data_IF_376722295361
#
_entry.id   IF_376722295361
#
_cell.length_a   1.000
_cell.length_b   1.000
_cell.length_c   1.000
_cell.angle_alpha   90.00
_cell.angle_beta   90.00
_cell.angle_gamma   90.00
#
_symmetry.space_group_name_H-M   'P 1'
#
loop_
_entity.id
_entity.type
_entity.pdbx_description
1 polymer ?
#
# COMPACT_ATOMS: atom_id res chain seq x y z
N UNK A 1 -3.45 -12.78 -3.27
CA UNK A 1 -3.06 -13.47 -4.02
C UNK A 1 -2.95 -14.86 -3.68
N UNK A 2 -3.60 -16.09 -3.77
CA UNK A 2 -3.51 -17.43 -2.46
C UNK A 2 -3.91 -18.86 -3.54
N UNK A 3 -2.94 -19.76 -2.70
CA UNK A 3 -3.20 -21.16 -3.30
C UNK A 3 -3.50 -21.94 -2.80
N UNK A 4 -4.33 -23.25 -3.17
CA UNK A 4 -4.75 -23.86 -1.77
C UNK A 4 -3.96 -25.53 -2.61
N UNK A 5 -3.65 -26.11 -1.82
CA UNK A 5 -2.04 -27.18 -1.83
C UNK A 5 -2.45 -28.05 -1.26
N UNK A 6 -2.39 -29.41 -1.40
CA UNK A 6 -2.58 -30.94 -0.43
C UNK A 6 -1.06 -31.42 -0.41
N UNK A 7 -0.41 -31.35 0.78
CA UNK A 7 0.48 -31.84 1.04
C UNK A 7 0.83 -33.95 0.99
N UNK A 8 1.29 -34.53 0.47
CA UNK A 8 1.13 -35.61 0.13
C UNK A 8 1.60 -36.75 1.25
N UNK A 9 2.21 -36.22 2.25
CA UNK A 9 2.21 -37.09 3.35
C UNK A 9 1.13 -37.52 3.99
N UNK A 10 0.80 -35.87 4.70
CA UNK A 10 -0.14 -36.25 5.83
C UNK A 10 -1.66 -36.08 4.88
N UNK A 11 -1.93 -35.74 3.70
CA UNK A 11 -3.00 -35.51 2.67
C UNK A 11 -3.55 -34.65 3.21
N UNK A 12 -3.07 -33.50 3.91
CA UNK A 12 -3.64 -32.39 4.88
C UNK A 12 -3.91 -31.34 3.35
N UNK A 13 -4.99 -30.68 3.33
CA UNK A 13 -5.32 -29.47 2.81
C UNK A 13 -4.60 -28.04 3.63
N UNK A 14 -4.36 -27.39 2.90
CA UNK A 14 -3.82 -25.72 3.04
C UNK A 14 -4.01 -24.91 2.29
N UNK A 15 -4.01 -23.95 2.45
CA UNK A 15 -4.53 -22.71 2.07
C UNK A 15 -3.32 -21.54 2.49
N UNK A 16 -2.81 -21.53 1.00
CA UNK A 16 -1.52 -20.16 1.47
C UNK A 16 -2.04 -19.14 0.53
N UNK A 17 -1.97 -17.72 1.59
CA UNK A 17 -1.95 -16.55 0.83
C UNK A 17 -1.15 -15.71 1.31
N UNK A 18 -0.91 -14.63 0.31
CA UNK A 18 0.01 -13.46 0.61
C UNK A 18 -0.53 -11.87 -0.22
N UNK A 19 -0.36 -10.80 0.58
CA UNK A 19 -0.94 -10.20 0.19
C UNK A 19 -0.68 -9.39 0.89
N UNK A 20 -1.09 -7.72 0.50
CA UNK A 20 -0.80 -6.22 1.25
C UNK A 20 -1.28 -6.78 2.64
N UNK A 21 -0.68 -5.73 3.26
CA UNK A 21 -0.64 -6.12 5.47
C UNK A 21 -2.68 -5.16 5.45
N UNK A 22 -2.65 -4.20 4.52
CA UNK A 22 -4.12 -3.79 4.51
C UNK A 22 -5.31 -4.56 4.30
N UNK A 23 -4.93 -5.50 3.43
CA UNK A 23 -5.52 -6.40 3.09
C UNK A 23 -5.25 -7.91 3.76
N UNK A 24 -4.69 -7.83 4.32
CA UNK A 24 -4.58 -9.42 4.86
C UNK A 24 -4.73 -9.10 6.31
N UNK A 25 -4.48 -8.39 7.05
CA UNK A 25 -4.47 -7.92 8.32
C UNK A 25 -6.31 -8.09 8.86
N UNK A 26 -6.60 -7.70 8.26
CA UNK A 26 -8.16 -7.95 8.87
C UNK A 26 -8.86 -9.09 8.52
N UNK A 27 -8.29 -10.20 7.91
CA UNK A 27 -8.59 -11.44 7.71
C UNK A 27 -8.14 -12.62 8.35
N UNK A 28 -6.92 -12.19 9.30
CA UNK A 28 -6.06 -13.10 10.12
C UNK A 28 -7.24 -13.65 11.42
N UNK A 29 -7.59 -14.52 11.61
CA UNK A 29 -8.31 -14.99 12.88
C UNK A 29 -7.77 -14.11 14.42
N UNK A 30 -6.76 -14.39 14.68
CA UNK A 30 -6.25 -13.52 15.99
C UNK A 30 -5.76 -12.16 16.04
N UNK A 31 -7.09 -11.60 15.21
CA UNK A 31 -7.10 -9.85 15.42
C UNK A 31 -6.76 -9.38 16.50
N UNK A 32 -7.45 -9.69 17.63
CA UNK A 32 -7.68 -8.72 18.64
C UNK A 32 -6.36 -8.58 19.67
N UNK A 33 -5.34 -9.86 19.15
CA UNK A 33 -4.70 -10.17 20.49
C UNK A 33 -2.58 -9.92 20.01
N UNK A 34 -2.70 -10.13 18.55
CA UNK A 34 -1.35 -10.16 17.79
C UNK A 34 -1.33 -8.72 16.92
N UNK A 35 -2.34 -7.94 16.65
CA UNK A 35 -2.70 -6.87 15.58
C UNK A 35 -1.52 -5.79 15.81
N UNK A 36 -1.65 -5.14 17.27
CA UNK A 36 -0.96 -3.97 17.23
C UNK A 36 0.26 -3.93 17.82
N UNK A 37 1.01 -5.08 17.76
CA UNK A 37 2.23 -5.44 17.26
C UNK A 37 2.80 -5.62 15.76
N UNK A 38 2.11 -6.64 14.97
CA UNK A 38 2.02 -6.64 13.22
C UNK A 38 1.88 -5.31 12.71
N UNK A 39 1.18 -4.21 13.00
CA UNK A 39 0.89 -2.89 12.50
C UNK A 39 2.13 -2.31 13.19
N UNK A 40 2.54 -2.19 14.20
CA UNK A 40 3.69 -1.62 14.34
C UNK A 40 5.17 -1.91 13.82
N UNK A 41 5.31 -3.41 13.61
CA UNK A 41 5.85 -3.87 12.75
C UNK A 41 6.51 -3.75 11.18
N UNK A 42 5.00 -3.84 10.61
CA UNK A 42 4.90 -3.02 9.27
C UNK A 42 5.04 -1.68 9.31
N UNK A 43 4.40 -0.98 10.16
CA UNK A 43 4.81 0.93 10.44
C UNK A 43 6.25 0.97 9.92
N UNK A 44 7.22 -0.09 11.02
CA UNK A 44 8.62 0.01 11.19
C UNK A 44 9.28 -0.26 9.98
N UNK A 45 8.99 -1.31 9.00
CA UNK A 45 9.20 -2.10 7.70
C UNK A 45 9.37 -0.65 6.71
N UNK A 46 7.41 -0.07 6.95
CA UNK A 46 7.64 1.06 5.81
C UNK A 46 8.14 2.23 5.89
N UNK A 47 8.86 2.29 7.38
CA UNK A 47 9.60 3.62 7.84
C UNK A 47 11.34 3.18 7.49
N UNK A 48 11.18 2.05 7.33
CA UNK A 48 12.75 1.54 6.89
C UNK A 48 12.39 1.46 5.11
N UNK A 49 11.39 2.03 4.42
CA UNK A 49 11.31 2.20 2.93
C UNK A 49 11.50 0.47 2.39
N UNK A 50 10.88 -0.39 3.61
CA UNK A 50 10.61 -1.63 2.79
C UNK A 50 9.25 -1.59 2.33
N UNK A 51 9.03 -2.82 1.21
CA UNK A 51 7.49 -2.96 0.80
C UNK A 51 7.18 -4.30 1.52
N UNK A 52 5.97 -4.08 2.36
CA UNK A 52 5.75 -5.27 3.55
C UNK A 52 4.83 -6.31 2.38
N UNK A 53 5.12 -7.61 2.76
CA UNK A 53 3.88 -8.56 2.33
C UNK A 53 3.12 -9.69 3.31
N UNK A 54 2.43 -9.83 3.85
CA UNK A 54 1.45 -10.30 4.76
C UNK A 54 1.57 -11.95 4.13
N UNK A 55 1.60 -13.08 4.96
CA UNK A 55 1.62 -14.37 4.13
C UNK A 55 0.95 -15.12 5.52
N UNK A 56 -0.58 -15.61 5.36
CA UNK A 56 -1.17 -15.92 6.17
C UNK A 56 -1.57 -17.75 5.63
N UNK A 57 -1.70 -18.78 6.47
CA UNK A 57 -2.35 -19.60 5.99
C UNK A 57 -3.68 -19.97 6.53
N UNK A 58 -4.26 -21.03 5.93
CA UNK A 58 -5.79 -22.06 6.66
C UNK A 58 -5.33 -23.26 6.14
N UNK A 59 -5.57 -23.65 7.56
CA UNK A 59 -5.63 -25.37 7.43
C UNK A 59 -7.13 -25.94 7.33
N UNK A 60 -7.47 -27.08 5.97
CA UNK A 60 -8.59 -26.76 5.60
C UNK A 60 -9.01 -28.60 5.86
N UNK A 61 -9.84 -29.14 6.54
CA UNK A 61 -10.13 -30.34 6.42
C UNK A 61 -11.02 -30.93 4.89
N UNK A 62 -11.03 -32.19 4.83
CA UNK A 62 -11.05 -32.63 3.98
C UNK A 62 -12.71 -32.26 3.24
N UNK A 63 -13.56 -32.66 4.42
CA UNK A 63 -14.85 -32.15 4.03
C UNK A 63 -15.05 -30.75 3.74
N UNK A 64 -14.33 -29.64 3.47
CA UNK A 64 -14.70 -28.49 3.84
C UNK A 64 -13.50 -27.92 2.21
N UNK A 65 -12.70 -29.03 1.91
CA UNK A 65 -12.68 -28.58 0.68
C UNK A 65 -13.23 -29.32 -0.47
N UNK A 66 -14.35 -30.37 -0.22
CA UNK A 66 -15.13 -31.22 -0.94
C UNK A 66 -15.95 -30.18 -1.02
N UNK A 67 -16.86 -29.54 -0.08
CA UNK A 67 -17.89 -28.17 -0.12
C UNK A 67 -17.27 -27.17 -1.28
N UNK A 68 -16.16 -26.80 -0.75
CA UNK A 68 -15.55 -25.69 -1.42
C UNK A 68 -15.65 -26.00 -3.34
N UNK A 69 -14.84 -26.97 -3.29
CA UNK A 69 -14.50 -27.49 -4.38
C UNK A 69 -15.80 -27.52 -5.48
N UNK A 70 -17.00 -28.50 -4.61
CA UNK A 70 -18.39 -28.06 -5.65
C UNK A 70 -19.12 -27.15 -5.62
N UNK A 71 -19.04 -26.08 -4.54
CA UNK A 71 -19.59 -24.77 -4.93
C UNK A 71 -18.52 -24.32 -5.48
N UNK A 72 -17.37 -24.02 -5.80
CA UNK A 72 -16.52 -23.56 -6.63
C UNK A 72 -17.20 -23.95 -8.14
N UNK A 73 -16.75 -25.28 -8.28
CA UNK A 73 -17.49 -25.84 -9.90
C UNK A 73 -18.60 -25.31 -10.41
N UNK A 74 -19.59 -25.28 -9.31
CA UNK A 74 -21.03 -24.61 -9.47
C UNK A 74 -21.16 -22.87 -10.26
N UNK A 75 -19.99 -22.38 -9.17
CA UNK A 75 -20.11 -21.04 -10.00
C UNK A 75 -19.85 -20.87 -11.04
N UNK A 76 -18.57 -21.82 -11.47
CA UNK A 76 -17.68 -21.72 -12.74
C UNK A 76 -18.55 -22.28 -13.77
N UNK A 77 -19.80 -23.07 -13.59
CA UNK A 77 -20.61 -23.05 -14.61
C UNK A 77 -21.53 -21.66 -14.71
N UNK A 78 -21.44 -21.24 -14.22
CA UNK A 78 -22.71 -20.14 -14.24
C UNK A 78 -21.99 -19.09 -15.46
N UNK A 79 -22.83 -19.01 -16.51
CA UNK A 79 -22.66 -17.97 -17.86
C UNK A 79 -23.25 -16.87 -17.69
N UNK A 80 -23.75 -16.45 -16.57
CA UNK A 80 -24.39 -15.08 -16.37
C UNK A 80 -23.44 -13.84 -16.23
N UNK A 81 -22.99 -12.45 -16.46
CA UNK A 81 -21.83 -11.87 -16.20
C UNK A 81 -21.98 -11.60 -14.66
N UNK A 82 -22.76 -12.39 -13.56
CA UNK A 82 -22.36 -12.42 -12.36
C UNK A 82 -21.39 -13.43 -11.50
N UNK A 83 -20.75 -14.22 -12.72
CA UNK A 83 -19.77 -15.49 -12.50
C UNK A 83 -18.40 -14.91 -11.81
N UNK A 84 -18.31 -13.66 -12.49
CA UNK A 84 -16.93 -13.32 -11.50
C UNK A 84 -16.91 -12.78 -9.85
N UNK A 85 -18.51 -12.03 -9.97
CA UNK A 85 -18.81 -11.84 -7.99
C UNK A 85 -19.23 -13.10 -7.01
N UNK A 86 -19.82 -14.25 -7.89
CA UNK A 86 -19.67 -15.57 -6.96
C UNK A 86 -18.99 -16.24 -6.96
N UNK A 87 -17.90 -16.18 -7.62
CA UNK A 87 -16.39 -17.15 -7.70
C UNK A 87 -15.47 -16.17 -6.68
N UNK A 88 -15.77 -14.89 -6.79
CA UNK A 88 -14.74 -13.94 -5.14
C UNK A 88 -15.93 -14.32 -4.32
N UNK A 89 -16.93 -14.13 -3.51
CA UNK A 89 -17.64 -14.21 -2.81
C UNK A 89 -17.73 -15.66 -2.46
N UNK A 90 -17.46 -17.19 -3.08
CA UNK A 90 -17.16 -18.41 -2.59
C UNK A 90 -15.27 -18.29 -1.93
N UNK A 91 -14.67 -18.07 -2.92
CA UNK A 91 -13.49 -17.79 -2.00
C UNK A 91 -13.13 -16.87 -1.45
N UNK A 92 -13.67 -15.98 -1.01
CA UNK A 92 -13.58 -15.29 -0.03
C UNK A 92 -14.03 -15.99 1.63
N UNK A 93 -15.41 -16.44 1.32
CA UNK A 93 -16.09 -17.43 2.64
C UNK A 93 -15.53 -18.22 2.91
N UNK A 94 -14.95 -19.33 1.83
CA UNK A 94 -14.57 -20.41 2.35
C UNK A 94 -12.86 -20.30 2.49
N UNK A 95 -11.75 -19.63 1.82
CA UNK A 95 -10.33 -19.58 1.49
C UNK A 95 -9.69 -18.13 2.52
N UNK A 96 -10.88 -17.19 2.33
CA UNK A 96 -9.78 -16.24 3.04
C UNK A 96 -10.70 -15.50 3.86
N UNK A 97 -10.78 -16.18 4.64
CA UNK A 97 -11.62 -16.15 6.16
C UNK A 97 -10.65 -16.59 7.59
N UNK A 98 -10.92 -16.11 8.37
CA UNK A 98 -9.78 -16.68 9.15
C UNK A 98 -8.53 -17.60 9.78
N UNK A 99 -7.77 -17.15 8.82
CA UNK A 99 -6.24 -17.03 8.18
C UNK A 99 -5.54 -16.94 9.78
N UNK A 100 -4.64 -17.99 9.97
CA UNK A 100 -3.27 -17.78 10.49
C UNK A 100 -2.31 -17.05 9.49
N UNK A 101 -1.71 -16.00 10.42
CA UNK A 101 -0.75 -15.49 10.42
C UNK A 101 0.65 -16.73 10.71
N UNK A 102 1.32 -16.46 9.22
CA UNK A 102 2.62 -17.27 9.11
C UNK A 102 3.99 -16.41 9.00
N UNK A 103 3.84 -15.45 8.96
CA UNK A 103 4.98 -14.54 8.38
C UNK A 103 4.75 -13.04 7.78
N UNK A 104 5.50 -12.00 8.44
CA UNK A 104 5.41 -10.57 7.58
C UNK A 104 6.85 -10.87 7.33
N UNK A 105 7.04 -9.77 5.89
CA UNK A 105 8.16 -10.26 5.29
C UNK A 105 8.11 -8.79 4.54
N UNK A 106 9.38 -7.98 5.08
CA UNK A 106 10.13 -6.78 4.45
C UNK A 106 10.98 -6.58 3.17
N UNK A 107 10.62 -6.58 1.73
CA UNK A 107 11.17 -6.35 0.68
C UNK A 107 11.84 -5.32 0.15
N UNK A 108 13.09 -5.22 0.07
CA UNK A 108 13.99 -3.50 -0.03
C UNK A 108 13.80 -3.66 -1.43
N UNK A 109 13.22 -2.71 -2.00
CA UNK A 109 13.27 -2.19 -3.54
C UNK A 109 14.29 -1.38 -4.10
N UNK A 110 15.23 -2.16 -4.70
CA UNK A 110 16.64 -1.19 -5.02
C UNK A 110 16.15 -0.50 -5.95
N UNK A 111 16.56 0.74 -5.19
CA UNK A 111 16.63 1.64 -6.93
C UNK A 111 17.62 1.25 -7.79
N UNK A 112 17.20 1.42 -9.52
CA UNK A 112 18.03 1.70 -10.34
C UNK A 112 19.20 2.23 -10.22
N UNK A 113 20.49 1.58 -10.85
CA UNK A 113 21.69 3.05 -11.03
C UNK A 113 21.80 4.18 -11.69
N UNK A 114 22.47 4.48 -10.80
CA UNK A 114 22.57 6.39 -11.31
C UNK A 114 21.13 7.25 -10.83
N UNK A 115 20.22 6.60 -10.05
CA UNK A 115 19.13 7.76 -10.07
C UNK A 115 18.61 8.60 -9.55
N UNK A 116 20.17 8.87 -8.41
CA UNK A 116 20.34 10.16 -7.47
C UNK A 116 20.79 11.12 -8.58
N UNK A 117 22.07 10.55 -9.27
CA UNK A 117 23.02 11.61 -10.02
C UNK A 117 21.90 12.40 -11.07
N UNK A 118 20.86 10.96 -11.90
CA UNK A 118 20.49 11.72 -12.96
C UNK A 118 19.47 12.62 -12.54
N UNK A 119 18.29 12.28 -10.79
CA UNK A 119 17.69 13.18 -10.47
C UNK A 119 18.38 14.61 -10.11
N UNK A 120 19.58 14.91 -9.96
CA UNK A 120 20.45 15.92 -9.64
C UNK A 120 20.80 16.67 -10.88
N UNK A 121 21.57 15.94 -11.83
CA UNK A 121 21.32 16.55 -12.97
C UNK A 121 19.78 17.33 -13.38
N UNK A 122 18.84 16.68 -13.38
CA UNK A 122 17.45 17.32 -14.03
C UNK A 122 17.22 18.64 -13.33
N UNK A 123 17.64 18.61 -11.80
CA UNK A 123 17.31 20.29 -10.95
C UNK A 123 18.13 20.99 -11.23
N UNK A 124 19.63 21.12 -12.06
CA UNK A 124 20.64 21.87 -12.01
C UNK A 124 20.12 22.23 -13.46
N UNK A 125 19.58 21.18 -13.96
CA UNK A 125 18.94 22.13 -15.33
C UNK A 125 17.72 22.92 -15.45
N UNK A 126 17.49 22.80 -14.30
CA UNK A 126 16.17 23.21 -13.95
C UNK A 126 14.45 22.79 -14.40
N UNK A 127 14.82 21.61 -14.08
CA UNK A 127 13.79 20.97 -14.59
C UNK A 127 13.07 20.12 -13.51
N UNK A 128 11.93 20.31 -13.09
CA UNK A 128 10.92 20.05 -12.05
C UNK A 128 10.81 18.31 -12.19
N UNK A 129 11.32 17.74 -10.78
CA UNK A 129 10.55 16.31 -10.72
C UNK A 129 9.98 15.74 -9.97
N UNK A 130 8.50 15.26 -10.39
CA UNK A 130 7.65 14.96 -9.79
C UNK A 130 7.53 13.39 -9.53
N UNK A 131 7.26 12.90 -8.12
CA UNK A 131 6.76 11.80 -7.66
C UNK A 131 5.54 11.29 -7.70
N UNK A 132 4.69 10.40 -8.32
CA UNK A 132 3.22 9.39 -7.74
C UNK A 132 4.01 8.31 -8.15
N UNK A 133 3.40 7.93 -6.87
CA UNK A 133 3.51 6.79 -6.48
C UNK A 133 2.23 6.11 -5.73
N UNK A 134 1.81 4.96 -6.00
CA UNK A 134 0.52 3.93 -5.28
C UNK A 134 1.30 3.30 -3.93
N UNK A 135 2.72 3.52 -3.44
CA UNK A 135 3.14 3.13 -2.37
C UNK A 135 2.53 3.63 -1.43
N UNK A 136 2.88 3.27 0.12
CA UNK A 136 2.40 4.16 1.22
C UNK A 136 3.45 5.47 1.59
N UNK A 137 2.78 6.42 1.82
CA UNK A 137 3.13 7.88 1.88
C UNK A 137 4.91 7.66 2.96
N UNK A 138 4.87 6.76 3.83
CA UNK A 138 6.37 6.31 4.44
C UNK A 138 7.19 6.17 3.71
N UNK A 139 6.61 5.22 2.76
CA UNK A 139 8.01 4.68 1.47
C UNK A 139 7.72 4.87 0.95
N UNK A 140 6.87 6.17 -0.03
CA UNK A 140 7.56 7.38 -0.33
C UNK A 140 8.54 7.96 -0.40
N UNK A 141 8.22 8.47 1.24
CA UNK A 141 8.83 10.14 1.57
C UNK A 141 10.61 8.79 1.70
N UNK A 142 10.54 7.80 2.20
CA UNK A 142 11.57 6.80 2.13
C UNK A 142 12.63 7.02 0.86
N UNK A 143 11.83 6.26 -0.35
CA UNK A 143 12.58 6.50 -1.50
C UNK A 143 12.66 7.71 -2.16
N UNK A 144 11.95 9.24 -1.97
CA UNK A 144 12.27 10.10 -1.94
C UNK A 144 14.02 10.81 -1.54
N UNK A 145 13.61 10.52 0.09
CA UNK A 145 15.19 10.81 0.45
C UNK A 145 16.40 9.30 -0.49
N UNK A 146 16.43 8.79 -0.95
CA UNK A 146 17.20 7.72 -1.24
C UNK A 146 17.48 8.15 -2.86
N UNK A 147 16.29 8.61 -3.29
CA UNK A 147 16.62 9.20 -4.89
C UNK A 147 17.26 10.88 -4.91
N UNK A 148 17.37 11.16 -3.70
CA UNK A 148 18.10 12.68 -3.40
C UNK A 148 16.88 13.52 -3.97
N UNK A 149 15.62 13.45 -4.16
CA UNK A 149 14.35 14.11 -5.22
C UNK A 149 13.94 15.05 -3.28
N UNK A 150 14.18 14.59 -1.98
CA UNK A 150 13.87 15.18 -1.03
C UNK A 150 15.87 15.34 -0.03
N UNK A 151 15.76 16.01 0.49
CA UNK A 151 17.24 15.65 1.49
C UNK A 151 16.66 15.21 2.99
N UNK A 152 17.40 14.98 3.54
CA UNK A 152 16.75 14.36 5.33
C UNK A 152 16.48 15.68 6.23
N UNK A 153 17.24 16.63 5.32
CA UNK A 153 17.28 17.86 6.34
C UNK A 153 15.67 18.53 5.93
N UNK A 154 15.75 18.48 4.79
CA UNK A 154 14.22 19.56 4.11
C UNK A 154 13.16 19.27 5.31
N UNK A 155 12.38 20.47 5.07
CA UNK A 155 10.99 20.50 6.07
C UNK A 155 9.93 19.75 4.84
N UNK A 156 9.11 19.00 5.74
CA UNK A 156 7.95 17.88 5.02
C UNK A 156 6.80 18.99 4.94
N UNK A 157 5.80 19.07 4.26
CA UNK A 157 4.50 19.24 4.47
C UNK A 157 3.71 18.43 4.00
N UNK A 158 3.09 17.73 4.95
CA UNK A 158 1.80 16.19 4.38
C UNK A 158 0.51 17.24 4.47
N UNK A 159 -0.42 17.12 3.40
CA UNK A 159 -1.54 17.26 3.29
C UNK A 159 -2.45 15.86 3.07
N UNK A 160 -3.47 15.85 3.90
CA UNK A 160 -4.28 14.63 4.30
C UNK A 160 -5.62 14.78 3.87
N UNK A 161 -6.56 13.83 4.08
CA UNK A 161 -8.15 14.41 3.55
C UNK A 161 -9.11 14.85 4.68
N UNK A 162 -8.10 14.43 5.66
CA UNK A 162 -9.03 15.24 7.30
C UNK A 162 -8.80 16.09 7.46
N UNK A 163 -7.81 17.28 6.44
CA UNK A 163 -7.32 18.37 7.11
C UNK A 163 -7.75 19.41 5.92
N UNK A 164 -8.07 18.74 4.58
CA UNK A 164 -8.03 20.01 3.58
C UNK A 164 -8.88 21.30 3.46
N UNK A 165 -9.36 21.98 4.33
CA UNK A 165 -9.48 23.29 4.76
C UNK A 165 -7.87 23.98 5.28
N UNK A 166 -7.56 23.52 6.25
CA UNK A 166 -6.22 24.05 7.23
C UNK A 166 -5.04 23.23 6.36
N UNK A 167 -5.60 22.28 4.66
CA UNK A 167 -4.22 22.47 4.23
C UNK A 167 -4.57 23.10 2.97
N UNK A 168 -5.12 24.10 2.47
CA UNK A 168 -5.27 24.98 1.49
C UNK A 168 -4.75 26.07 2.16
N UNK A 169 -5.15 26.41 3.50
CA UNK A 169 -4.77 27.47 4.15
C UNK A 169 -3.16 27.29 3.66
N UNK A 170 -2.43 26.44 4.68
CA UNK A 170 -0.93 25.93 4.82
C UNK A 170 -0.01 25.92 3.71
N UNK A 171 -1.12 25.71 1.85
CA UNK A 171 -0.44 26.02 0.99
C UNK A 171 -0.56 27.77 0.65
N UNK A 172 -1.50 28.21 0.91
CA UNK A 172 -1.89 29.44 0.53
C UNK A 172 -0.28 30.30 1.38
N UNK A 173 -0.61 29.82 2.74
CA UNK A 173 1.00 29.93 3.20
C UNK A 173 2.43 30.33 3.00
N UNK A 174 2.18 29.24 2.60
CA UNK A 174 3.89 28.77 1.64
C UNK A 174 3.26 29.52 0.41
N UNK A 175 2.69 29.47 -0.60
CA UNK A 175 2.86 30.60 -1.51
C UNK A 175 2.74 32.08 -1.45
N UNK A 176 2.73 32.78 -0.55
CA UNK A 176 2.77 34.05 -0.16
C UNK A 176 4.37 33.99 0.84
N UNK A 177 4.63 33.18 1.84
CA UNK A 177 6.22 33.22 2.09
C UNK A 177 6.97 33.36 0.74
N UNK A 178 6.75 32.12 -0.05
CA UNK A 178 7.37 31.94 -1.82
C UNK A 178 7.81 33.40 -2.03
N UNK A 179 6.10 33.57 -2.49
CA UNK A 179 6.07 34.85 -3.09
C UNK A 179 7.39 36.23 -2.62
N UNK A 180 7.08 36.23 -1.49
CA UNK A 180 7.96 37.46 -0.50
C UNK A 180 9.53 36.92 -0.25
N UNK A 181 10.14 36.22 -0.87
CA UNK A 181 11.36 35.37 -1.22
C UNK A 181 11.80 35.30 0.51
N UNK A 182 11.25 35.24 1.42
CA UNK A 182 11.74 34.36 2.74
C UNK A 182 12.46 33.56 2.43
N UNK A 183 14.13 33.98 3.25
CA UNK A 183 15.09 32.69 3.02
C UNK A 183 14.61 31.73 4.39
N UNK A 184 13.98 30.24 3.65
CA UNK A 184 14.02 29.11 5.05
C UNK A 184 12.86 28.60 4.62
N UNK A 185 11.59 29.33 3.62
CA UNK A 185 10.54 28.02 3.34
C UNK A 185 10.82 27.84 1.55
N UNK A 186 11.64 28.10 1.05
CA UNK A 186 12.25 27.48 0.03
C UNK A 186 12.49 26.33 -0.63
N UNK A 187 12.60 25.01 0.98
CA UNK A 187 13.43 24.39 1.26
C UNK A 187 11.88 23.56 1.68
N UNK A 188 10.88 23.47 1.13
CA UNK A 188 9.91 22.86 1.62
C UNK A 188 9.55 21.58 0.58
N UNK A 189 9.59 20.21 0.84
CA UNK A 189 8.48 18.94 0.16
C UNK A 189 7.16 19.29 0.57
N UNK A 190 6.22 19.06 -0.32
CA UNK A 190 4.96 18.67 -0.62
C UNK A 190 4.72 17.63 -0.47
N UNK A 191 3.93 16.55 0.64
CA UNK A 191 3.39 14.97 0.18
C UNK A 191 1.55 15.38 0.36
N UNK A 192 1.32 14.58 -0.78
CA UNK A 192 -0.70 14.87 -1.07
C UNK A 192 -0.93 13.53 -1.02
N UNK A 193 -1.63 13.23 -0.29
CA UNK A 193 -2.63 12.07 -0.04
C UNK A 193 -3.65 11.64 -1.20
N UNK A 194 -3.47 10.60 -1.86
CA UNK A 194 -4.28 10.20 -3.22
C UNK A 194 -5.92 10.46 -2.75
N UNK A 195 -6.53 10.28 -0.95
CA UNK A 195 -7.85 10.53 -0.22
C UNK A 195 -8.32 11.85 -1.31
N UNK A 196 -7.70 13.22 -0.57
CA UNK A 196 -7.74 14.39 -0.82
C UNK A 196 -8.37 14.60 -2.13
N UNK A 197 -7.66 14.36 -3.06
CA UNK A 197 -8.17 14.16 -4.34
C UNK A 197 -9.88 13.81 -5.09
N UNK A 198 -9.87 12.85 -4.27
CA UNK A 198 -11.69 12.52 -4.35
C UNK A 198 -12.19 13.53 -3.92
N UNK A 199 -12.05 14.29 -3.18
CA UNK A 199 -13.07 14.86 -2.07
C UNK A 199 -13.06 16.71 -3.04
N UNK A 200 -12.44 17.28 -3.57
CA UNK A 200 -12.19 18.29 -4.57
C UNK A 200 -13.22 17.72 -5.77
N UNK A 201 -14.23 18.26 -5.92
CA UNK A 201 -15.32 18.36 -6.99
C UNK A 201 -15.03 18.89 -8.25
N UNK A 202 -15.06 18.26 -9.18
CA UNK A 202 -15.10 18.53 -10.79
C UNK A 202 -13.89 19.25 -11.01
N UNK A 203 -13.01 18.43 -11.38
CA UNK A 203 -11.64 18.44 -12.27
C UNK A 203 -10.85 17.64 -11.93
N UNK A 204 -10.78 16.46 -12.36
CA UNK A 204 -10.43 15.15 -11.90
C UNK A 204 -8.62 15.01 -11.64
N UNK A 205 -8.18 15.22 -10.54
CA UNK A 205 -7.02 14.72 -10.42
C UNK A 205 -6.54 13.68 -10.20
N UNK A 206 -6.70 13.08 -11.07
CA UNK A 206 -6.67 11.17 -10.28
C UNK A 206 -5.35 11.29 -10.75
N UNK A 207 -4.54 11.29 -9.69
CA UNK A 207 -2.93 11.16 -9.54
C UNK A 207 -2.38 11.96 -8.05
N UNK A 208 -1.45 10.26 -7.27
CA UNK A 208 -0.58 10.04 -6.17
C UNK A 208 0.47 11.58 -6.60
N UNK A 209 0.45 11.76 -5.22
CA UNK A 209 2.11 12.59 -4.48
C UNK A 209 2.45 13.61 -5.40
N UNK A 210 2.49 15.13 -4.73
CA UNK A 210 3.24 16.43 -5.30
C UNK A 210 4.57 16.65 -4.84
N UNK A 211 5.64 15.92 -5.18
CA UNK A 211 7.17 16.40 -4.54
C UNK A 211 7.78 17.23 -5.51
#
# INVERSE_FOLDING_TARGET
>A
MGILVKEEISGQYVYLMKGADSVMIPRVAEYDKKNAYMEEVVDDYACHGLRTLVVAMKKMTREGCEEFEAAYKDATLDVSEQREEKLAEIVDRYLETNLELVCLTGVEDMLQDDVAPVIESLRVAKIKVWMLTGDKIDTAICIAISTALKSPEQSLLRLEASHVHSAIDALADLREARNAKMEGLSDTVVVIDGTVSGSAGNGAINRTLYI
#
